data_IF_903575683458
#
_entry.id   IF_903575683458
#
_cell.length_a   1.000
_cell.length_b   1.000
_cell.length_c   1.000
_cell.angle_alpha   90.00
_cell.angle_beta   90.00
_cell.angle_gamma   90.00
#
_symmetry.space_group_name_H-M   'P 1'
#
loop_
_entity.id
_entity.type
_entity.pdbx_description
1 polymer ?
#
# COMPACT_ATOMS: atom_id res chain seq x y z
N UNK A 1 15.68 -19.91 -8.58
CA UNK A 1 16.59 -18.81 -8.27
C UNK A 1 15.89 -17.64 -7.16
N UNK A 2 15.43 -17.29 -6.37
CA UNK A 2 14.39 -16.68 -5.71
C UNK A 2 14.92 -15.43 -5.78
N UNK A 3 15.11 -14.56 -6.38
CA UNK A 3 15.23 -12.93 -5.82
C UNK A 3 14.74 -12.15 -4.70
N UNK A 4 15.94 -11.71 -3.44
CA UNK A 4 15.22 -11.38 -2.50
C UNK A 4 14.29 -9.78 -2.05
N UNK A 5 13.32 -9.43 -1.81
CA UNK A 5 13.00 -8.85 -1.69
C UNK A 5 13.56 -7.18 -1.25
N UNK A 6 13.58 -6.16 -2.39
CA UNK A 6 14.04 -4.77 -2.26
C UNK A 6 13.48 -3.95 -1.31
N UNK A 7 14.17 -4.27 -0.25
CA UNK A 7 13.42 -2.84 1.03
C UNK A 7 13.54 -1.54 0.25
N UNK A 8 12.36 -0.69 0.17
CA UNK A 8 12.21 0.77 -0.29
C UNK A 8 13.61 1.47 0.36
N UNK A 9 14.43 2.03 -0.28
CA UNK A 9 15.68 3.05 0.45
C UNK A 9 14.63 3.91 0.59
N UNK A 10 14.93 4.35 1.69
CA UNK A 10 14.04 5.93 2.12
C UNK A 10 14.57 7.20 1.88
N UNK A 11 14.41 7.27 0.74
CA UNK A 11 14.53 8.71 -0.03
C UNK A 11 15.40 9.90 1.16
N UNK A 12 16.63 10.20 0.81
CA UNK A 12 17.09 11.10 1.99
C UNK A 12 16.41 13.12 1.36
N UNK A 13 15.88 12.97 0.36
CA UNK A 13 15.26 13.92 -0.09
C UNK A 13 13.55 13.75 0.71
N UNK A 14 13.61 13.14 1.20
CA UNK A 14 12.19 13.11 2.16
C UNK A 14 12.36 13.77 3.11
N UNK A 15 13.54 14.40 4.06
CA UNK A 15 13.74 14.74 4.59
C UNK A 15 14.43 16.22 5.08
N UNK A 16 14.60 16.53 4.13
CA UNK A 16 15.15 18.01 3.59
C UNK A 16 14.48 19.22 4.15
N UNK A 17 13.02 19.04 3.43
CA UNK A 17 12.24 19.98 4.00
C UNK A 17 11.66 19.72 5.64
N UNK A 18 11.72 18.62 6.57
CA UNK A 18 11.67 18.69 7.85
C UNK A 18 12.80 19.39 8.23
N UNK A 19 13.98 19.20 8.00
CA UNK A 19 14.64 19.58 8.47
C UNK A 19 15.32 21.15 8.59
N UNK A 20 14.83 21.38 6.94
CA UNK A 20 14.89 23.10 6.71
C UNK A 20 13.85 24.20 7.24
N UNK A 21 12.42 23.03 7.71
CA UNK A 21 11.44 23.87 8.61
C UNK A 21 12.08 23.76 9.84
N UNK A 22 12.45 23.48 10.70
CA UNK A 22 12.93 23.21 11.87
C UNK A 22 14.35 23.80 12.19
N UNK A 23 15.38 23.42 11.37
CA UNK A 23 16.77 24.42 11.22
C UNK A 23 16.51 25.75 10.87
N UNK A 24 15.47 26.33 9.88
CA UNK A 24 15.39 27.55 9.85
C UNK A 24 14.36 28.25 10.50
N UNK A 25 13.86 27.73 11.72
CA UNK A 25 12.29 27.98 12.91
C UNK A 25 13.78 28.82 14.11
N UNK A 26 14.86 27.61 14.42
CA UNK A 26 15.62 27.50 15.60
C UNK A 26 16.66 28.88 14.90
N UNK A 27 17.21 29.14 13.70
CA UNK A 27 17.87 29.85 13.46
C UNK A 27 17.23 31.27 13.27
N UNK A 28 16.15 31.32 12.99
CA UNK A 28 15.13 32.77 12.86
C UNK A 28 15.12 33.36 14.55
N UNK A 29 15.19 32.35 15.65
CA UNK A 29 14.28 32.44 17.02
C UNK A 29 15.91 32.68 17.41
N UNK A 30 16.87 32.04 17.03
CA UNK A 30 18.29 32.77 18.18
C UNK A 30 18.63 34.31 17.48
N UNK A 31 18.44 34.59 15.90
CA UNK A 31 19.13 35.77 15.35
C UNK A 31 17.85 37.12 16.15
N UNK A 32 16.24 36.84 16.62
CA UNK A 32 15.27 37.56 16.95
C UNK A 32 15.97 37.61 19.15
N UNK A 33 16.07 36.38 19.43
CA UNK A 33 16.82 36.95 20.66
C UNK A 33 18.08 37.47 20.99
N UNK A 34 19.21 37.17 19.50
CA UNK A 34 20.54 38.09 19.98
C UNK A 34 20.14 39.56 19.35
N UNK A 35 19.37 40.00 18.99
CA UNK A 35 18.85 40.77 18.61
C UNK A 35 18.07 42.12 19.01
N UNK A 36 16.78 41.83 19.60
CA UNK A 36 15.91 42.23 20.40
C UNK A 36 15.83 41.82 21.82
N UNK A 37 16.51 40.92 22.04
CA UNK A 37 16.46 40.41 23.63
C UNK A 37 15.08 40.13 24.11
N UNK A 38 13.83 40.18 23.43
CA UNK A 38 13.08 39.86 23.15
C UNK A 38 12.18 38.33 23.70
N UNK A 39 11.96 37.55 24.76
CA UNK A 39 11.86 35.95 24.67
C UNK A 39 10.33 35.85 24.37
N UNK A 40 9.47 37.01 23.79
CA UNK A 40 8.29 36.38 23.50
C UNK A 40 7.80 36.17 22.14
N UNK A 41 8.93 37.21 21.66
CA UNK A 41 9.14 37.31 20.04
C UNK A 41 9.91 35.50 19.75
N UNK A 42 11.28 35.53 20.23
CA UNK A 42 11.90 34.37 20.35
C UNK A 42 11.01 32.99 20.15
N UNK A 43 10.03 32.76 21.35
CA UNK A 43 8.98 32.08 21.81
C UNK A 43 7.93 31.56 20.42
N UNK A 44 7.41 32.67 19.97
CA UNK A 44 6.65 32.94 18.88
C UNK A 44 7.32 32.20 17.50
N UNK A 45 8.84 32.45 17.26
CA UNK A 45 9.34 31.62 15.64
C UNK A 45 9.46 29.88 16.31
N UNK A 46 10.00 29.88 17.58
CA UNK A 46 9.84 28.18 17.80
C UNK A 46 8.64 27.61 17.74
N UNK A 47 7.84 28.49 17.87
CA UNK A 47 6.09 27.93 17.63
C UNK A 47 5.81 27.65 16.04
N UNK A 48 6.42 28.69 15.36
CA UNK A 48 5.66 28.76 14.02
C UNK A 48 6.45 27.74 13.50
N UNK A 49 7.83 27.43 13.69
CA UNK A 49 8.74 26.10 13.14
C UNK A 49 7.95 25.05 13.52
N UNK A 50 7.20 24.69 14.93
CA UNK A 50 7.04 23.25 15.35
C UNK A 50 5.84 23.17 14.51
N UNK A 51 5.16 24.58 14.42
CA UNK A 51 3.51 24.64 13.36
C UNK A 51 3.87 23.87 12.14
N UNK A 52 4.60 24.31 11.53
CA UNK A 52 5.13 23.94 10.08
C UNK A 52 5.39 22.75 10.35
N UNK A 53 6.18 22.21 10.88
CA UNK A 53 6.66 21.05 10.74
C UNK A 53 5.47 19.70 11.15
N UNK A 54 4.73 20.06 12.33
CA UNK A 54 3.42 19.75 12.36
C UNK A 54 2.62 19.37 10.90
N UNK A 55 2.44 20.77 10.85
CA UNK A 55 1.75 20.41 9.53
C UNK A 55 2.17 19.71 8.13
N UNK A 56 3.55 19.43 7.87
CA UNK A 56 4.17 19.02 7.08
C UNK A 56 3.94 17.54 7.67
N UNK A 57 4.14 17.26 8.22
CA UNK A 57 3.83 15.91 8.69
C UNK A 57 2.58 15.32 9.02
N UNK A 58 1.79 16.13 9.26
CA UNK A 58 0.01 15.65 8.48
C UNK A 58 -0.37 15.98 7.28
N UNK A 59 0.22 16.55 6.48
CA UNK A 59 -0.07 16.93 5.41
C UNK A 59 0.54 15.30 4.83
N UNK A 60 1.80 15.17 4.57
CA UNK A 60 2.25 13.99 4.31
C UNK A 60 1.23 12.70 4.93
N UNK A 61 0.96 12.39 5.86
CA UNK A 61 0.02 11.48 6.05
C UNK A 61 -1.20 11.52 5.30
N UNK A 62 -1.88 12.45 5.30
CA UNK A 62 -3.21 12.26 4.41
C UNK A 62 -3.20 12.70 3.29
N UNK A 63 -1.94 13.12 2.53
CA UNK A 63 -1.56 12.99 1.47
C UNK A 63 -1.44 10.96 0.87
N UNK A 64 -0.07 10.62 1.51
CA UNK A 64 0.24 9.49 1.53
C UNK A 64 -0.21 8.05 1.90
N UNK A 65 -1.97 8.41 2.17
CA UNK A 65 -2.51 7.68 2.51
C UNK A 65 -3.50 6.86 0.87
N UNK A 66 -2.96 7.63 -0.55
CA UNK A 66 -3.10 7.03 -1.57
C UNK A 66 -2.16 6.13 -2.46
N UNK A 67 -0.39 6.38 -1.72
CA UNK A 67 0.78 5.82 -2.24
C UNK A 67 0.44 4.55 -1.22
N UNK A 68 -0.39 3.82 -1.24
CA UNK A 68 0.07 2.69 -0.78
C UNK A 68 0.94 1.87 -1.50
N UNK A 69 1.71 2.11 -1.93
CA UNK A 69 2.47 1.13 -2.85
C UNK A 69 1.98 0.01 -3.12
N UNK A 70 1.30 -0.03 -3.98
CA UNK A 70 0.15 -1.18 -4.62
C UNK A 70 1.77 -1.70 -5.89
N UNK A 71 2.82 -2.40 -5.22
CA UNK A 71 3.78 -2.87 -6.41
C UNK A 71 3.04 -3.27 -7.68
N UNK A 72 3.25 -2.77 -8.52
CA UNK A 72 2.60 -2.82 -9.76
C UNK A 72 2.76 -4.25 -10.27
N UNK A 73 1.22 -4.98 -9.44
CA UNK A 73 1.17 -6.55 -9.85
C UNK A 73 1.35 -6.80 -11.74
N UNK A 74 2.49 -7.20 -11.70
CA UNK A 74 2.81 -7.29 -13.13
C UNK A 74 1.49 -8.46 -13.64
N UNK A 75 0.49 -7.94 -13.78
CA UNK A 75 -0.90 -8.74 -14.52
C UNK A 75 -0.34 -9.50 -15.80
N UNK A 76 0.93 -9.15 -16.71
CA UNK A 76 1.25 -10.28 -17.36
C UNK A 76 2.02 -11.41 -16.71
N UNK A 77 2.70 -11.05 -15.87
CA UNK A 77 3.16 -12.43 -14.72
C UNK A 77 2.36 -12.91 -14.47
N UNK A 78 1.22 -12.74 -14.11
CA UNK A 78 0.01 -13.61 -13.13
C UNK A 78 -0.47 -14.04 -14.17
N UNK A 79 -0.62 -13.33 -15.09
CA UNK A 79 -1.52 -14.28 -16.29
C UNK A 79 -0.81 -15.57 -17.29
N UNK A 80 0.59 -15.01 -17.17
CA UNK A 80 1.32 -16.07 -17.72
C UNK A 80 1.88 -17.10 -16.46
N UNK A 81 1.62 -17.21 -15.27
CA UNK A 81 1.83 -18.19 -14.39
C UNK A 81 0.71 -18.90 -14.58
N UNK A 82 -0.38 -18.75 -14.50
CA UNK A 82 -1.57 -19.23 -14.46
C UNK A 82 -1.74 -19.97 -15.92
N UNK A 83 -1.46 -19.50 -17.09
CA UNK A 83 -1.47 -20.08 -18.30
C UNK A 83 -0.44 -21.37 -18.18
N UNK A 84 0.45 -21.21 -17.73
CA UNK A 84 1.60 -22.23 -17.87
C UNK A 84 1.33 -23.15 -16.16
N UNK A 85 0.13 -23.31 -15.66
CA UNK A 85 -0.12 -24.29 -14.98
C UNK A 85 -0.76 -25.11 -15.76
N UNK A 86 -0.24 -26.71 -15.44
CA UNK A 86 -1.10 -27.36 -15.25
C UNK A 86 -2.69 -28.56 -14.89
N UNK A 87 -3.09 -27.21 -14.32
CA UNK A 87 -4.10 -27.84 -13.40
C UNK A 87 -5.11 -26.29 -13.65
N UNK A 88 -6.35 -27.12 -13.51
CA UNK A 88 -7.54 -25.74 -13.58
C UNK A 88 -7.07 -24.73 -12.57
N UNK A 89 -7.10 -23.59 -12.87
CA UNK A 89 -7.01 -22.59 -12.46
C UNK A 89 -7.97 -21.27 -12.07
N UNK A 90 -8.56 -20.98 -11.43
CA UNK A 90 -9.36 -20.22 -11.10
C UNK A 90 -9.06 -18.97 -10.06
N UNK A 91 -9.29 -17.47 -10.12
CA UNK A 91 -8.28 -16.95 -9.17
C UNK A 91 -9.89 -16.00 -8.97
N UNK A 92 -10.82 -15.83 -7.70
CA UNK A 92 -12.07 -14.92 -7.23
C UNK A 92 -11.35 -13.75 -6.58
N UNK A 93 -12.08 -12.77 -6.20
CA UNK A 93 -11.75 -11.63 -5.28
C UNK A 93 -12.79 -11.26 -4.05
N UNK A 94 -12.48 -11.19 -3.27
CA UNK A 94 -12.98 -11.22 -1.88
C UNK A 94 -14.29 -11.44 -1.99
N UNK A 95 -15.07 -10.53 -3.37
CA UNK A 95 -16.58 -10.91 -3.14
C UNK A 95 -17.18 -11.64 -3.94
N UNK A 96 -15.78 -12.80 -4.53
CA UNK A 96 -16.25 -13.73 -4.88
C UNK A 96 -16.45 -13.95 -6.33
N UNK A 97 -16.19 -12.69 -7.30
CA UNK A 97 -15.83 -12.59 -8.82
C UNK A 97 -14.98 -13.32 -9.05
N UNK A 98 -14.58 -13.82 -10.35
CA UNK A 98 -13.89 -14.36 -11.09
C UNK A 98 -13.28 -13.65 -11.82
N UNK A 99 -11.74 -13.36 -11.22
CA UNK A 99 -10.71 -12.21 -11.76
C UNK A 99 -10.22 -12.73 -12.61
N UNK A 100 -9.27 -14.32 -12.78
CA UNK A 100 -8.35 -14.61 -13.24
C UNK A 100 -8.99 -16.21 -13.73
N UNK A 101 -8.85 -16.89 -14.75
CA UNK A 101 -8.81 -17.72 -15.04
C UNK A 101 -7.79 -18.68 -15.98
N UNK A 102 -7.40 -19.57 -16.12
CA UNK A 102 -6.56 -20.52 -17.41
C UNK A 102 -7.47 -20.97 -18.56
N UNK A 103 -6.90 -21.20 -19.64
CA UNK A 103 -7.87 -22.21 -20.52
C UNK A 103 -8.37 -23.75 -20.48
N UNK A 104 -7.48 -24.20 -19.26
CA UNK A 104 -8.48 -25.65 -18.76
C UNK A 104 -9.31 -25.60 -17.84
N UNK A 105 -9.40 -24.49 -16.82
CA UNK A 105 -10.66 -24.11 -16.38
C UNK A 105 -11.74 -23.85 -17.32
N UNK A 106 -11.65 -23.65 -18.49
CA UNK A 106 -12.76 -23.18 -19.05
C UNK A 106 -13.18 -24.46 -19.68
N UNK A 107 -12.40 -25.27 -20.45
CA UNK A 107 -12.46 -26.46 -21.21
C UNK A 107 -12.77 -27.95 -19.63
N UNK A 108 -12.48 -27.43 -19.22
CA UNK A 108 -13.01 -27.96 -18.07
C UNK A 108 -14.70 -28.18 -17.24
N UNK A 109 -14.80 -26.70 -16.83
CA UNK A 109 -15.40 -26.35 -16.83
C UNK A 109 -16.67 -25.82 -17.67
N UNK A 110 -16.94 -25.70 -18.79
CA UNK A 110 -17.20 -25.26 -20.20
C UNK A 110 -18.02 -23.90 -19.81
N UNK A 111 -16.72 -22.96 -19.60
CA UNK A 111 -16.94 -21.23 -19.22
C UNK A 111 -16.16 -21.07 -17.99
N UNK A 112 -16.98 -19.89 -17.90
CA UNK A 112 -16.04 -19.87 -16.44
C UNK A 112 -17.43 -19.36 -15.60
N UNK A 113 -17.72 -20.00 -14.95
CA UNK A 113 -18.80 -20.06 -13.93
C UNK A 113 -17.80 -19.66 -12.44
N UNK A 114 -18.46 -18.90 -11.49
CA UNK A 114 -17.89 -18.80 -10.56
C UNK A 114 -17.90 -19.70 -9.39
N UNK A 115 -16.89 -20.14 -8.48
CA UNK A 115 -16.93 -21.09 -7.38
C UNK A 115 -18.74 -21.31 -6.80
N UNK A 116 -19.40 -20.47 -6.44
CA UNK A 116 -21.12 -21.42 -6.24
C UNK A 116 -21.68 -21.55 -7.20
N UNK A 117 -21.17 -21.36 -8.21
CA UNK A 117 -22.04 -22.20 -9.58
C UNK A 117 -21.06 -23.20 -10.34
N UNK A 118 -19.98 -23.53 -9.65
CA UNK A 118 -19.18 -24.70 -10.17
C UNK A 118 -20.08 -26.04 -10.06
N UNK A 119 -20.10 -26.86 -11.51
CA UNK A 119 -20.90 -28.24 -11.64
C UNK A 119 -20.15 -29.04 -10.81
N UNK A 120 -19.94 -29.06 -9.29
CA UNK A 120 -18.95 -30.22 -8.62
C UNK A 120 -20.35 -30.35 -7.40
N UNK A 121 -19.58 -32.03 -6.63
CA UNK A 121 -20.74 -32.06 -5.76
C UNK A 121 -20.81 -30.49 -4.90
N UNK A 122 -21.75 -30.71 -4.00
CA UNK A 122 -22.29 -29.56 -3.24
C UNK A 122 -21.36 -29.64 -1.66
N UNK A 123 -20.63 -30.52 -1.36
CA UNK A 123 -19.21 -30.84 -0.49
C UNK A 123 -18.33 -30.36 -0.58
N UNK A 124 -17.73 -30.14 -2.32
CA UNK A 124 -17.13 -29.80 -2.85
C UNK A 124 -16.96 -27.96 -3.16
N UNK A 125 -18.30 -27.61 -3.05
CA UNK A 125 -18.74 -26.22 -3.19
C UNK A 125 -18.51 -25.20 -1.83
N UNK A 126 -19.25 -26.60 -0.71
CA UNK A 126 -19.08 -25.94 0.96
C UNK A 126 -17.69 -25.70 1.18
N UNK A 127 -16.62 -26.58 0.60
CA UNK A 127 -15.27 -27.03 0.92
C UNK A 127 -14.01 -25.59 0.78
N UNK A 128 -14.76 -25.28 -0.60
CA UNK A 128 -14.18 -24.26 -1.16
C UNK A 128 -14.62 -22.84 -0.50
N UNK A 129 -16.10 -22.57 -0.78
CA UNK A 129 -16.58 -21.25 0.34
C UNK A 129 -15.81 -21.48 1.74
N UNK A 130 -15.42 -22.40 2.55
CA UNK A 130 -14.70 -22.47 3.88
C UNK A 130 -13.45 -22.35 3.72
N UNK A 131 -12.83 -22.38 2.51
CA UNK A 131 -11.30 -22.34 2.48
C UNK A 131 -11.09 -20.33 1.83
N UNK A 132 -12.07 -20.35 1.31
CA UNK A 132 -11.72 -18.55 0.78
C UNK A 132 -12.00 -17.83 2.00
N UNK A 133 -12.77 -18.22 3.03
CA UNK A 133 -13.14 -17.64 4.25
C UNK A 133 -11.83 -17.70 5.16
N UNK A 134 -11.42 -18.73 5.11
CA UNK A 134 -10.45 -18.87 6.29
C UNK A 134 -8.91 -17.95 5.86
N UNK A 135 -8.97 -17.78 4.78
CA UNK A 135 -8.07 -16.81 4.24
C UNK A 135 -8.41 -15.20 4.25
N UNK A 136 -9.49 -15.26 4.48
CA UNK A 136 -10.11 -13.53 5.16
C UNK A 136 -9.76 -12.99 6.50
N UNK A 137 -9.69 -14.15 7.22
CA UNK A 137 -9.84 -13.89 8.74
C UNK A 137 -8.50 -13.63 9.22
N UNK A 138 -7.52 -13.38 8.67
CA UNK A 138 -6.16 -13.81 9.03
C UNK A 138 -5.33 -12.35 9.01
#
# INVERSE_FOLDING_TARGET
MASLPISPVKSPRALLPLAAAIGGGFLAAAIVLLTLDDRAVAVGFVAAGILVAGGLIAARRLLASDEAAENPTDWAVAHALAAASDDALAVTDRAGRLVCANSRYEALFAGWPTPPSLPVSDASVTALGAAARAIGDG
#
